data_IF_586587904219
#
_entry.id   IF_586587904219
#
_cell.length_a   1.000
_cell.length_b   1.000
_cell.length_c   1.000
_cell.angle_alpha   90.00
_cell.angle_beta   90.00
_cell.angle_gamma   90.00
#
_symmetry.space_group_name_H-M   'P 1'
#
loop_
_entity.id
_entity.type
_entity.pdbx_description
1 polymer ?
#
# COMPACT_ATOMS: atom_id res chain seq x y z
N UNK A 1 21.02 -13.58 -2.36
CA UNK A 1 19.41 -13.47 -1.10
C UNK A 1 20.01 -11.85 -1.24
N UNK A 2 19.01 -11.11 -1.89
CA UNK A 2 19.26 -10.16 -1.60
C UNK A 2 18.26 -9.58 0.13
N UNK A 3 18.52 -8.92 0.94
CA UNK A 3 17.73 -8.81 2.10
C UNK A 3 17.08 -7.59 2.61
N UNK A 4 17.89 -6.73 1.37
CA UNK A 4 16.75 -5.50 0.90
C UNK A 4 15.78 -5.54 0.23
N UNK A 5 15.03 -5.16 0.65
CA UNK A 5 13.29 -5.18 0.74
C UNK A 5 13.39 -4.50 -0.76
N UNK A 6 13.46 -4.86 -2.19
CA UNK A 6 14.04 -3.91 -3.30
C UNK A 6 12.82 -3.15 -3.61
N UNK A 7 12.66 -1.80 -3.56
CA UNK A 7 11.63 -1.24 -4.49
C UNK A 7 11.44 -1.68 -6.05
N UNK A 8 10.04 -2.38 -5.97
CA UNK A 8 10.08 -3.22 -6.91
C UNK A 8 10.05 -1.83 -8.53
N UNK A 9 8.56 -0.81 -7.58
CA UNK A 9 8.08 -0.43 -8.74
C UNK A 9 7.27 1.24 -7.18
N UNK A 10 7.33 2.32 -7.79
CA UNK A 10 6.96 3.31 -7.20
C UNK A 10 6.08 4.10 -8.26
N UNK A 11 4.83 4.44 -7.73
CA UNK A 11 3.83 5.62 -7.85
C UNK A 11 2.91 6.55 -7.19
N UNK A 12 2.62 7.54 -8.23
CA UNK A 12 1.72 8.34 -7.26
C UNK A 12 0.40 8.37 -7.73
N UNK A 13 -0.32 8.35 -6.94
CA UNK A 13 -1.81 8.58 -6.94
C UNK A 13 -2.28 9.59 -8.15
N UNK A 14 -3.24 9.73 -8.48
CA UNK A 14 -3.84 10.74 -9.52
C UNK A 14 -4.82 12.04 -8.09
N UNK A 15 -5.08 12.57 -9.17
CA UNK A 15 -6.33 13.52 -8.39
C UNK A 15 -7.47 13.08 -7.90
N UNK A 16 -8.20 11.78 -8.39
CA UNK A 16 -9.06 11.06 -8.06
C UNK A 16 -8.63 9.91 -7.16
N UNK A 17 -7.19 10.18 -6.86
CA UNK A 17 -6.57 8.58 -5.16
C UNK A 17 -6.37 7.21 -6.42
N UNK A 18 -6.63 7.50 -7.65
CA UNK A 18 -6.08 5.96 -8.94
C UNK A 18 -5.46 5.57 -9.08
N UNK A 19 -4.36 4.96 -9.18
CA UNK A 19 -3.36 4.21 -9.63
C UNK A 19 -3.34 2.88 -10.43
N UNK A 20 -2.21 2.51 -11.06
CA UNK A 20 -2.00 1.60 -11.88
C UNK A 20 -0.18 1.02 -11.53
N UNK A 21 -0.35 -0.49 -11.44
CA UNK A 21 1.06 -0.88 -11.35
C UNK A 21 0.75 -2.42 -11.99
N UNK A 22 1.68 -1.87 -13.02
CA UNK A 22 2.04 -3.56 -14.09
C UNK A 22 3.33 -4.00 -13.89
N UNK A 23 3.83 -5.36 -14.21
CA UNK A 23 4.70 -5.86 -14.64
C UNK A 23 5.47 -6.42 -13.25
N UNK A 24 4.63 -6.67 -11.99
CA UNK A 24 4.77 -6.72 -10.83
C UNK A 24 4.91 -8.53 -10.58
N UNK A 25 6.28 -8.95 -10.31
CA UNK A 25 6.32 -9.87 -10.29
C UNK A 25 5.39 -10.93 -8.72
N UNK A 26 5.29 -12.09 -9.33
CA UNK A 26 4.43 -13.28 -8.68
C UNK A 26 4.79 -13.24 -7.38
N UNK A 27 3.64 -13.10 -5.68
CA UNK A 27 3.70 -13.45 -5.20
C UNK A 27 3.59 -12.78 -4.01
N UNK A 28 3.86 -12.54 -2.40
CA UNK A 28 3.74 -11.55 -1.69
C UNK A 28 3.93 -10.17 -1.76
N UNK A 29 3.82 -9.63 -2.16
CA UNK A 29 4.23 -7.97 -2.31
C UNK A 29 3.35 -7.32 -0.95
N UNK A 30 4.84 -6.52 -0.61
CA UNK A 30 4.71 -5.13 0.11
C UNK A 30 4.21 -4.05 -0.08
N UNK A 31 3.19 -3.60 -0.09
CA UNK A 31 2.52 -2.18 -0.50
C UNK A 31 2.81 -1.35 0.17
N UNK A 32 3.56 -0.48 0.33
CA UNK A 32 3.92 1.11 1.25
C UNK A 32 3.31 2.31 0.38
N UNK A 33 2.14 2.89 1.07
CA UNK A 33 1.26 3.77 0.64
C UNK A 33 1.39 5.23 1.89
N UNK A 34 2.07 5.80 1.18
CA UNK A 34 2.32 7.52 2.23
C UNK A 34 1.58 8.84 1.55
N UNK A 35 1.40 9.60 2.53
CA UNK A 35 0.77 10.96 1.78
C UNK A 35 1.17 11.55 2.79
N UNK A 36 1.51 13.03 2.48
CA UNK A 36 1.85 14.25 3.22
C UNK A 36 0.69 14.50 4.59
N UNK A 37 0.79 14.62 5.78
CA UNK A 37 -0.46 14.76 6.87
C UNK A 37 -0.74 13.52 7.14
N UNK A 38 -0.34 12.28 6.95
CA UNK A 38 -0.85 11.11 6.64
C UNK A 38 -0.13 10.00 7.34
N UNK A 39 -0.36 9.22 8.14
CA UNK A 39 0.62 8.39 8.46
C UNK A 39 0.61 6.57 7.68
N UNK A 40 1.93 6.58 7.28
CA UNK A 40 2.41 5.18 5.84
C UNK A 40 0.98 4.47 6.51
N UNK A 41 0.84 3.72 5.62
CA UNK A 41 0.74 2.22 5.85
C UNK A 41 1.26 1.12 5.31
N UNK A 42 1.55 0.08 5.41
CA UNK A 42 1.91 -0.94 4.41
C UNK A 42 0.97 -2.21 4.49
N UNK A 43 0.75 -2.47 3.60
CA UNK A 43 -0.34 -3.30 3.45
C UNK A 43 0.27 -4.87 1.99
N UNK A 44 0.44 -6.13 2.61
CA UNK A 44 0.88 -7.29 2.11
C UNK A 44 -0.23 -7.54 1.23
N UNK A 45 0.18 -7.78 0.15
CA UNK A 45 -1.07 -8.20 -0.82
C UNK A 45 -0.52 -9.72 -1.80
N UNK A 46 -0.97 -10.71 -2.03
CA UNK A 46 -0.45 -11.74 -3.12
C UNK A 46 -1.57 -11.59 -4.45
N UNK A 47 0.05 -11.30 -5.17
CA UNK A 47 -0.56 -10.94 -6.54
C UNK A 47 0.08 -12.10 -7.35
N UNK A 48 -1.07 -13.05 -8.22
CA UNK A 48 -1.18 -14.16 -8.66
C UNK A 48 -1.24 -14.29 -10.01
N UNK A 49 -0.31 -14.56 -11.09
CA UNK A 49 0.13 -14.28 -12.46
C UNK A 49 -1.05 -13.88 -12.83
N UNK A 50 -0.94 -13.21 -14.07
CA UNK A 50 -1.92 -12.82 -14.95
C UNK A 50 -3.45 -12.16 -14.18
N UNK A 51 -3.06 -11.84 -12.72
CA UNK A 51 -4.46 -11.16 -12.40
C UNK A 51 -3.86 -9.87 -12.00
N UNK A 52 -5.07 -8.93 -12.18
CA UNK A 52 -5.51 -7.96 -11.83
C UNK A 52 -5.78 -7.95 -10.32
N UNK A 53 -5.26 -7.18 -9.28
CA UNK A 53 -5.40 -7.03 -7.80
C UNK A 53 -5.74 -5.61 -7.40
N UNK A 54 -7.23 -5.42 -7.41
CA UNK A 54 -7.89 -3.60 -6.51
C UNK A 54 -7.37 -4.25 -5.30
N UNK A 55 -6.55 -3.13 -4.65
CA UNK A 55 -6.54 -2.79 -3.17
C UNK A 55 -7.23 -1.28 -2.70
N UNK A 56 -7.79 -1.17 -2.38
CA UNK A 56 -8.30 -0.08 -1.78
C UNK A 56 -7.33 0.50 -0.33
N UNK A 57 -6.77 1.46 -0.04
CA UNK A 57 -6.34 2.23 1.04
C UNK A 57 -6.34 3.63 1.88
N UNK A 58 -7.25 2.86 2.81
CA UNK A 58 -7.77 4.17 3.43
C UNK A 58 -6.54 5.01 4.59
N UNK A 59 -5.47 5.73 4.49
CA UNK A 59 -4.68 6.09 5.30
C UNK A 59 -5.39 7.19 6.21
N UNK A 60 -4.85 6.62 7.37
CA UNK A 60 -5.62 7.97 8.41
C UNK A 60 -4.81 8.52 9.03
N UNK A 61 -5.25 9.76 9.78
CA UNK A 61 -4.53 11.16 9.83
C UNK A 61 -3.86 10.69 11.63
N UNK A 62 -2.99 11.19 11.88
CA UNK A 62 -1.64 10.73 12.98
C UNK A 62 -2.76 10.81 14.15
N UNK A 63 -4.26 11.52 14.40
CA UNK A 63 -4.93 11.81 15.22
C UNK A 63 -6.01 10.83 15.47
N UNK A 64 -5.99 9.79 14.44
CA UNK A 64 -7.35 9.21 14.62
C UNK A 64 -6.49 8.42 14.95
N UNK A 65 -5.89 7.38 15.90
CA UNK A 65 -5.65 6.46 16.54
C UNK A 65 -6.05 6.33 17.97
N UNK A 66 -6.73 7.91 18.52
CA UNK A 66 -6.99 8.03 19.60
C UNK A 66 -8.97 7.90 19.90
N UNK A 67 -9.38 6.74 19.50
CA UNK A 67 -10.58 6.00 20.16
C UNK A 67 -10.38 4.34 19.96
N UNK A 68 -10.13 4.06 20.99
CA UNK A 68 -10.13 2.87 21.62
C UNK A 68 -11.48 2.93 23.24
N UNK A 69 -12.75 2.72 23.10
CA UNK A 69 -13.60 2.68 24.05
C UNK A 69 -13.02 1.87 25.13
N UNK A 70 -12.22 2.32 26.18
CA UNK A 70 -11.82 1.20 27.38
C UNK A 70 -14.05 0.72 27.67
N UNK A 71 -13.70 -0.52 27.71
CA UNK A 71 -15.06 -1.23 28.60
C UNK A 71 -15.45 -0.61 30.15
#
# INVERSE_FOLDING_TARGET
MDTAGRQLLRTTTDEHGEYAATGLPEGYLSIVVSSVGRNPMVHQKLLRPGSVVRADFALHGRRDKVSRPVH
#
